data_IF_903977781773
#
_entry.id   IF_903977781773
#
_cell.length_a   1.000
_cell.length_b   1.000
_cell.length_c   1.000
_cell.angle_alpha   90.00
_cell.angle_beta   90.00
_cell.angle_gamma   90.00
#
_symmetry.space_group_name_H-M   'P 1'
#
loop_
_entity.id
_entity.type
_entity.pdbx_description
1 polymer ?
#
# COMPACT_ATOMS: atom_id res chain seq x y z
N UNK A 1 52.12 -46.20 -13.67
CA UNK A 1 51.29 -44.76 -13.73
C UNK A 1 50.07 -45.30 -13.65
N UNK A 2 48.85 -44.44 -12.79
CA UNK A 2 47.85 -44.63 -12.01
C UNK A 2 47.22 -43.42 -12.06
N UNK A 3 47.05 -42.68 -12.89
CA UNK A 3 46.14 -41.35 -12.95
C UNK A 3 44.92 -41.45 -11.96
N UNK A 4 44.49 -41.49 -11.07
CA UNK A 4 43.28 -41.03 -10.24
C UNK A 4 43.29 -39.43 -10.54
N UNK A 5 41.65 -39.00 -9.88
CA UNK A 5 41.42 -37.88 -10.47
C UNK A 5 40.98 -37.22 -11.60
N UNK A 6 39.50 -37.20 -12.19
CA UNK A 6 38.66 -36.61 -12.35
C UNK A 6 38.23 -35.75 -12.00
N UNK A 7 38.81 -34.03 -11.51
CA UNK A 7 37.97 -33.22 -10.92
C UNK A 7 36.56 -32.96 -11.71
N UNK A 8 35.83 -33.13 -11.22
CA UNK A 8 34.58 -32.79 -11.22
C UNK A 8 34.08 -31.48 -11.13
N UNK A 9 34.65 -29.99 -12.16
CA UNK A 9 34.15 -28.79 -11.61
C UNK A 9 32.89 -28.53 -11.59
N UNK A 10 32.50 -28.66 -10.16
CA UNK A 10 30.93 -27.78 -9.85
C UNK A 10 30.99 -26.12 -10.54
N UNK A 11 30.16 -26.43 -11.54
CA UNK A 11 29.50 -25.08 -12.09
C UNK A 11 28.69 -24.77 -11.09
N UNK A 12 29.09 -23.46 -10.61
CA UNK A 12 28.53 -22.03 -9.37
C UNK A 12 27.67 -22.28 -10.69
N UNK A 13 26.55 -22.29 -11.35
CA UNK A 13 25.28 -21.78 -11.42
C UNK A 13 25.23 -20.79 -10.40
N UNK A 14 25.12 -19.59 -10.95
CA UNK A 14 25.35 -18.35 -10.80
C UNK A 14 23.67 -18.03 -10.70
N UNK A 15 22.74 -18.17 -9.86
CA UNK A 15 21.52 -17.76 -9.63
C UNK A 15 20.78 -16.62 -9.59
N UNK A 16 20.74 -15.33 -10.52
CA UNK A 16 20.45 -14.14 -10.01
C UNK A 16 19.30 -14.32 -9.47
N UNK A 17 20.33 -13.51 -8.04
CA UNK A 17 18.83 -13.35 -7.16
C UNK A 17 18.25 -12.63 -7.55
N UNK A 18 16.67 -13.06 -7.82
CA UNK A 18 15.41 -12.61 -7.50
C UNK A 18 15.41 -11.60 -6.67
N UNK A 19 15.57 -9.86 -6.92
CA UNK A 19 15.15 -9.00 -6.43
C UNK A 19 14.33 -9.31 -5.90
N UNK A 20 14.09 -10.16 -4.29
CA UNK A 20 13.03 -10.23 -3.21
C UNK A 20 12.62 -8.63 -3.12
N UNK A 21 11.51 -8.05 -3.69
CA UNK A 21 10.64 -7.19 -3.80
C UNK A 21 10.22 -6.85 -2.46
N UNK A 22 11.23 -5.95 -1.73
CA UNK A 22 10.93 -5.41 -0.12
C UNK A 22 9.86 -5.49 -0.10
N UNK A 23 8.97 -6.42 0.63
CA UNK A 23 7.64 -6.03 1.36
C UNK A 23 6.12 -5.14 0.39
N UNK A 24 6.15 -5.20 -0.78
CA UNK A 24 4.77 -5.37 -1.15
C UNK A 24 3.84 -6.37 -0.98
N UNK A 25 3.90 -7.09 -0.04
CA UNK A 25 2.61 -7.73 0.82
C UNK A 25 1.75 -6.68 1.32
N UNK A 26 0.82 -6.89 1.56
CA UNK A 26 -0.49 -6.23 2.28
C UNK A 26 0.06 -6.38 3.87
N UNK A 27 0.56 -5.79 4.37
CA UNK A 27 1.12 -5.35 5.99
C UNK A 27 0.38 -5.67 7.21
N UNK A 28 0.31 -5.86 7.95
CA UNK A 28 0.24 -7.01 9.13
C UNK A 28 -1.51 -5.87 9.93
N UNK A 29 -2.56 -5.79 9.12
CA UNK A 29 -3.39 -5.04 9.04
C UNK A 29 -4.60 -5.25 8.75
N UNK A 30 -4.73 -6.76 8.07
CA UNK A 30 -5.78 -7.76 7.80
C UNK A 30 -7.16 -7.87 8.84
N UNK A 31 -7.25 -6.61 8.86
CA UNK A 31 -9.09 -6.77 9.82
C UNK A 31 -9.66 -5.14 10.46
N UNK A 32 -9.07 -4.06 10.03
CA UNK A 32 -9.66 -2.90 10.44
C UNK A 32 -9.37 -1.84 9.24
N UNK A 33 -10.85 -1.68 8.26
CA UNK A 33 -10.98 -0.10 7.55
C UNK A 33 -11.78 -0.98 6.38
N UNK A 34 -12.14 -0.50 5.25
CA UNK A 34 -12.35 -0.20 4.17
C UNK A 34 -12.06 -1.22 3.14
N UNK A 35 -12.59 -2.80 2.98
CA UNK A 35 -11.42 -3.27 2.14
C UNK A 35 -11.23 -2.85 0.59
N UNK A 36 -12.42 -2.22 -0.38
CA UNK A 36 -12.00 -1.56 -1.17
C UNK A 36 -11.30 -0.41 -1.62
N UNK A 37 -11.53 0.49 -0.07
CA UNK A 37 -10.80 2.12 -0.31
C UNK A 37 -9.02 1.27 -0.31
N UNK A 38 -8.48 -0.04 -0.10
CA UNK A 38 -7.62 -0.06 0.56
C UNK A 38 -6.93 -1.17 -0.84
N UNK A 39 -7.84 -1.68 -1.68
CA UNK A 39 -7.38 -2.44 -3.15
C UNK A 39 -6.93 -0.77 -3.92
N UNK A 40 -8.21 0.00 -3.80
CA UNK A 40 -8.16 1.15 -4.67
C UNK A 40 -6.80 2.16 -4.90
N UNK A 41 -6.62 2.55 -3.35
CA UNK A 41 -5.28 3.28 -2.26
C UNK A 41 -4.18 2.33 -2.96
N UNK A 42 -4.06 1.07 -3.01
CA UNK A 42 -2.83 0.23 -3.57
C UNK A 42 -2.88 0.25 -4.98
N UNK A 43 -3.96 0.22 -5.69
CA UNK A 43 -3.72 1.18 -7.29
C UNK A 43 -3.61 1.81 -7.60
N UNK A 44 -3.89 3.32 -7.09
CA UNK A 44 -3.18 4.55 -7.36
C UNK A 44 -1.99 4.34 -7.24
N UNK A 45 -1.31 3.81 -5.97
CA UNK A 45 0.18 4.27 -4.84
C UNK A 45 0.54 3.25 -6.42
N UNK A 46 0.66 2.26 -7.19
CA UNK A 46 0.91 1.45 -8.05
C UNK A 46 1.68 2.69 -9.57
N UNK A 47 -0.13 2.95 -9.76
CA UNK A 47 -0.02 3.81 -10.89
C UNK A 47 1.02 5.45 -10.69
N UNK A 48 0.98 5.86 -9.54
CA UNK A 48 1.56 6.80 -9.33
C UNK A 48 3.47 6.85 -9.49
N UNK A 49 3.85 5.72 -9.02
CA UNK A 49 5.19 4.64 -8.89
C UNK A 49 5.20 4.83 -10.57
N UNK A 50 4.11 4.40 -11.11
CA UNK A 50 4.85 4.16 -12.55
C UNK A 50 5.06 5.46 -13.61
N UNK A 51 4.12 6.46 -13.26
CA UNK A 51 4.38 8.07 -13.33
C UNK A 51 5.69 8.73 -12.88
N UNK A 52 6.40 8.02 -12.50
CA UNK A 52 7.51 8.16 -11.72
C UNK A 52 7.29 9.00 -10.36
N UNK A 53 6.22 9.64 -9.42
CA UNK A 53 5.86 9.94 -8.73
C UNK A 53 6.79 8.79 -7.43
N UNK A 54 7.73 10.01 -6.28
CA UNK A 54 8.63 9.33 -5.14
C UNK A 54 8.03 10.16 -4.04
N UNK A 55 8.75 9.58 -2.86
CA UNK A 55 8.87 10.04 -1.71
C UNK A 55 6.86 10.77 -1.28
N UNK A 56 7.39 12.38 -0.86
CA UNK A 56 6.11 12.29 -0.41
C UNK A 56 4.77 12.86 -1.35
N UNK A 57 5.43 13.10 -2.53
CA UNK A 57 4.68 13.60 -4.14
C UNK A 57 3.80 12.32 -4.63
N UNK A 58 4.07 10.79 -4.09
CA UNK A 58 3.37 9.66 -4.80
C UNK A 58 1.86 9.76 -3.70
N UNK A 59 2.22 11.03 -2.84
CA UNK A 59 0.41 10.54 -1.42
C UNK A 59 -0.62 11.54 -2.34
N UNK A 60 0.13 12.78 -2.83
CA UNK A 60 -0.65 13.83 -3.66
C UNK A 60 -1.31 12.82 -4.98
N UNK A 61 -0.36 12.37 -5.54
CA UNK A 61 -0.53 11.58 -6.71
C UNK A 61 -2.14 10.16 -6.33
N UNK A 62 -1.93 9.55 -5.57
CA UNK A 62 -2.85 8.89 -5.02
C UNK A 62 -3.91 9.22 -4.79
N UNK A 63 -4.05 10.62 -4.08
CA UNK A 63 -5.61 11.49 -3.71
C UNK A 63 -5.97 11.39 -4.86
N UNK A 64 -5.16 12.27 -6.03
CA UNK A 64 -6.02 12.94 -7.15
C UNK A 64 -6.40 12.03 -8.32
N UNK A 65 -5.63 10.16 -8.40
CA UNK A 65 -6.29 9.27 -8.97
C UNK A 65 -7.57 8.81 -8.04
N UNK A 66 -7.43 9.11 -6.53
CA UNK A 66 -8.90 8.27 -5.89
C UNK A 66 -10.37 8.96 -6.51
N UNK A 67 -10.02 10.70 -6.23
CA UNK A 67 -10.82 11.67 -6.30
C UNK A 67 -11.62 11.44 -7.68
N UNK A 68 -10.58 11.39 -8.86
CA UNK A 68 -10.72 10.95 -10.46
C UNK A 68 -11.48 9.90 -10.85
N UNK A 69 -11.06 8.38 -9.81
CA UNK A 69 -11.60 7.19 -10.20
C UNK A 69 -12.54 6.77 -9.29
N UNK A 70 -12.75 7.29 -7.97
CA UNK A 70 -13.75 6.59 -7.08
C UNK A 70 -14.23 7.43 -5.80
N UNK A 71 -15.04 8.82 -6.16
CA UNK A 71 -14.99 10.26 -5.27
C UNK A 71 -15.89 9.49 -4.27
N UNK A 72 -16.49 8.61 -4.07
CA UNK A 72 -17.35 7.84 -3.26
C UNK A 72 -16.07 7.55 -2.05
N UNK A 73 -15.22 6.21 -2.68
CA UNK A 73 -14.45 6.18 -1.48
C UNK A 73 -13.34 7.79 -1.08
N UNK A 74 -13.38 8.49 -1.83
CA UNK A 74 -12.67 9.62 -1.31
C UNK A 74 -13.40 10.71 -0.45
N UNK A 75 -14.61 10.53 -0.32
CA UNK A 75 -15.23 10.76 0.70
C UNK A 75 -15.25 10.15 2.28
N UNK A 76 -14.38 9.17 2.40
CA UNK A 76 -13.65 8.53 3.40
C UNK A 76 -12.48 9.05 3.76
N UNK A 77 -11.94 10.03 3.24
CA UNK A 77 -10.78 10.16 3.59
C UNK A 77 -10.97 11.78 3.65
N UNK A 78 -11.79 12.31 3.23
CA UNK A 78 -12.27 14.22 3.54
C UNK A 78 -13.08 13.99 4.97
N UNK A 79 -14.01 12.78 5.56
CA UNK A 79 -14.37 12.19 7.03
C UNK A 79 -13.62 12.32 7.43
N UNK A 80 -12.42 11.48 7.58
CA UNK A 80 -11.32 11.16 8.29
C UNK A 80 -10.16 12.40 8.63
N UNK A 81 -10.12 13.04 7.89
CA UNK A 81 -9.27 14.37 7.62
C UNK A 81 -10.42 15.23 8.53
N UNK A 82 -11.46 15.43 8.25
CA UNK A 82 -12.16 16.70 9.33
C UNK A 82 -12.48 16.11 10.45
N UNK A 83 -12.45 14.84 10.68
CA UNK A 83 -12.57 13.99 11.99
C UNK A 83 -11.18 14.15 12.95
N UNK A 84 -10.47 14.25 12.30
CA UNK A 84 -8.78 14.63 13.17
C UNK A 84 -8.85 16.05 13.33
N UNK A 85 -8.98 17.05 12.35
CA UNK A 85 -9.11 18.47 12.62
C UNK A 85 -10.16 18.58 13.92
N UNK A 86 -11.21 18.04 13.66
CA UNK A 86 -11.94 18.22 15.50
C UNK A 86 -11.19 17.70 16.35
N UNK A 87 -10.05 17.16 16.46
CA UNK A 87 -9.60 16.35 17.72
C UNK A 87 -9.50 15.19 17.78
N UNK A 88 -9.89 14.13 17.14
CA UNK A 88 -10.27 12.43 17.39
C UNK A 88 -9.19 12.18 16.96
N UNK A 89 -8.76 11.60 17.99
CA UNK A 89 -7.52 10.36 18.18
C UNK A 89 -7.62 9.21 17.19
N UNK A 90 -6.74 9.08 15.80
CA UNK A 90 -6.98 8.30 14.87
C UNK A 90 -6.86 6.52 15.35
N UNK A 91 -7.72 5.81 14.79
CA UNK A 91 -7.85 4.02 15.11
C UNK A 91 -8.60 3.38 16.60
N UNK A 92 -9.32 4.96 16.82
CA UNK A 92 -10.03 4.44 18.28
C UNK A 92 -11.44 4.37 17.85
N UNK A 93 -12.20 3.51 18.72
CA UNK A 93 -13.77 3.20 18.34
C UNK A 93 -14.59 4.76 18.07
N UNK A 94 -14.02 5.84 18.87
CA UNK A 94 -14.82 6.96 18.37
C UNK A 94 -14.10 7.42 17.07
N UNK A 95 -13.56 7.51 16.84
CA UNK A 95 -12.57 8.16 15.34
C UNK A 95 -13.71 7.26 14.76
N UNK A 96 -13.36 5.83 14.60
CA UNK A 96 -14.52 5.36 13.32
C UNK A 96 -15.89 5.28 14.12
N UNK A 97 -16.91 5.72 14.65
CA UNK A 97 -17.90 6.18 14.41
C UNK A 97 -17.90 7.87 14.05
N UNK A 98 -17.23 8.64 14.74
CA UNK A 98 -17.34 9.61 13.86
C UNK A 98 -17.03 9.74 12.26
N UNK A 99 -16.38 9.06 12.33
CA UNK A 99 -16.19 9.24 10.38
C UNK A 99 -17.41 8.18 9.77
N UNK A 100 -17.90 7.50 10.36
CA UNK A 100 -19.43 6.94 9.70
C UNK A 100 -20.34 7.70 10.01
N UNK A 101 -20.56 8.56 11.00
CA UNK A 101 -21.30 9.78 11.04
C UNK A 101 -21.17 10.77 9.97
N UNK A 102 -19.85 11.12 9.78
CA UNK A 102 -19.61 12.06 8.77
C UNK A 102 -20.28 11.74 7.31
N UNK A 103 -19.69 10.59 6.91
CA UNK A 103 -20.50 9.77 5.70
C UNK A 103 -21.66 9.60 5.60
N UNK A 104 -22.69 9.35 6.30
CA UNK A 104 -24.08 8.60 5.88
C UNK A 104 -24.90 10.02 6.59
N UNK A 105 -24.43 11.02 7.35
CA UNK A 105 -25.33 12.21 7.77
C UNK A 105 -25.96 11.22 9.11
N UNK A 106 -25.65 11.39 10.30
CA UNK A 106 -25.88 11.29 11.39
C UNK A 106 -26.94 12.63 12.23
#
# INVERSE_FOLDING_TARGET
MKSLTAAALALLAATPLAAQPYGYGPGPGMGRGNPELRAERFQCRQEARARGYRGPEVRGAVIACLEARRPDLARILQCREAVRARGYVPRTPEFRMAVRSCRFGA
#
